data_IF_564118922964
#
_entry.id   IF_564118922964
#
_cell.length_a   1.000
_cell.length_b   1.000
_cell.length_c   1.000
_cell.angle_alpha   90.00
_cell.angle_beta   90.00
_cell.angle_gamma   90.00
#
_symmetry.space_group_name_H-M   'P 1'
#
loop_
_entity.id
_entity.type
_entity.pdbx_description
1 polymer ?
#
# COMPACT_ATOMS: atom_id res chain seq x y z
N UNK A 1 18.21 -7.74 -2.41
CA UNK A 1 16.84 -6.62 -1.90
C UNK A 1 17.49 -5.49 -1.60
N UNK A 2 16.45 -4.48 -2.06
CA UNK A 2 17.19 -2.99 -2.49
C UNK A 2 16.29 -2.51 -0.91
N UNK A 3 16.82 -2.24 0.06
CA UNK A 3 16.60 -1.81 0.83
C UNK A 3 16.82 0.08 1.31
N UNK A 4 15.03 0.04 1.22
CA UNK A 4 14.92 1.96 0.85
C UNK A 4 15.32 3.04 2.43
N UNK A 5 16.66 3.72 2.40
CA UNK A 5 17.07 4.62 3.55
C UNK A 5 16.91 5.79 3.21
N UNK A 6 16.39 6.62 3.95
CA UNK A 6 16.92 8.34 3.78
C UNK A 6 17.97 8.57 4.34
N UNK A 7 18.63 9.27 4.25
CA UNK A 7 20.39 9.68 4.42
C UNK A 7 20.06 11.25 4.63
N UNK A 8 20.89 11.58 6.00
CA UNK A 8 20.96 12.87 5.81
C UNK A 8 22.09 13.60 6.11
N UNK A 9 22.76 14.28 5.84
CA UNK A 9 24.68 15.22 5.22
C UNK A 9 24.43 16.00 5.78
N UNK A 10 25.39 16.87 6.61
CA UNK A 10 25.52 18.32 7.08
C UNK A 10 26.82 18.41 6.05
N UNK A 11 26.98 19.40 5.69
CA UNK A 11 27.55 19.82 4.36
C UNK A 11 28.58 20.75 4.59
N UNK A 12 29.36 20.83 6.00
CA UNK A 12 30.45 22.00 6.34
C UNK A 12 31.63 21.26 7.15
N UNK A 13 32.80 21.11 6.86
CA UNK A 13 33.49 20.81 5.85
C UNK A 13 34.32 19.19 6.23
N UNK A 14 33.53 18.66 6.89
CA UNK A 14 33.61 17.13 6.93
C UNK A 14 32.32 16.56 7.22
N UNK A 15 32.34 15.77 6.26
CA UNK A 15 30.45 14.96 6.03
C UNK A 15 31.03 13.84 7.07
N UNK A 16 30.26 14.17 8.18
CA UNK A 16 30.58 13.00 9.42
C UNK A 16 29.03 12.65 9.11
N UNK A 17 28.94 10.97 9.25
CA UNK A 17 27.84 10.26 9.45
C UNK A 17 26.73 10.28 10.90
N UNK A 18 25.94 10.96 10.65
CA UNK A 18 25.32 10.91 12.17
C UNK A 18 24.62 9.94 13.00
N UNK A 19 24.00 8.93 11.98
CA UNK A 19 22.61 8.04 12.37
C UNK A 19 22.19 7.60 11.30
N UNK A 20 21.64 5.97 11.02
CA UNK A 20 20.63 5.07 10.27
C UNK A 20 19.34 5.37 11.22
N UNK A 21 18.42 5.78 10.67
CA UNK A 21 17.12 4.86 10.84
C UNK A 21 16.96 3.94 9.82
N UNK A 22 16.62 2.75 10.74
CA UNK A 22 16.22 1.44 9.99
C UNK A 22 14.45 1.68 10.55
N UNK A 23 13.93 1.51 9.44
CA UNK A 23 12.53 1.53 9.26
C UNK A 23 11.96 0.04 9.86
N UNK A 24 11.43 -0.19 10.59
CA UNK A 24 11.06 -1.98 10.72
C UNK A 24 9.61 -1.01 9.83
N UNK A 25 9.49 -2.34 8.72
CA UNK A 25 8.34 -1.90 8.01
C UNK A 25 7.01 -2.80 8.57
N UNK A 26 6.28 -2.39 9.44
CA UNK A 26 5.30 -2.81 10.06
C UNK A 26 4.28 -3.02 8.97
N UNK A 27 3.76 -1.64 8.37
CA UNK A 27 2.89 -2.11 7.26
C UNK A 27 3.95 -1.27 5.55
N UNK A 28 3.65 -2.10 4.88
CA UNK A 28 4.30 -1.54 3.29
C UNK A 28 2.78 -1.38 2.28
N UNK A 29 2.75 -0.91 1.11
CA UNK A 29 2.05 -0.42 0.40
C UNK A 29 2.18 -1.72 -0.52
N UNK A 30 1.43 -2.76 -1.45
CA UNK A 30 1.77 -3.54 -1.87
C UNK A 30 1.24 -3.05 -3.48
N UNK A 31 0.27 -2.18 -3.27
CA UNK A 31 -0.04 -1.87 -4.95
C UNK A 31 -1.12 -0.30 -4.58
N UNK A 32 -0.95 0.62 -5.89
CA UNK A 32 -1.91 1.66 -5.60
C UNK A 32 -2.20 1.74 -7.02
N UNK A 33 -3.67 2.51 -6.87
CA UNK A 33 -4.42 2.82 -8.62
C UNK A 33 -5.10 3.45 -7.75
N UNK A 34 -4.44 4.24 -9.25
CA UNK A 34 -6.06 5.58 -9.19
C UNK A 34 -7.01 5.62 -9.73
N UNK A 35 -7.52 6.68 -9.68
CA UNK A 35 -8.79 7.54 -10.76
C UNK A 35 -8.99 9.29 -10.55
N UNK A 36 -9.47 9.83 -11.17
CA UNK A 36 -9.57 11.04 -11.15
C UNK A 36 -9.90 11.84 -9.66
N UNK A 37 -10.30 11.14 -8.81
CA UNK A 37 -10.82 11.15 -7.72
C UNK A 37 -10.87 10.68 -6.52
N UNK A 38 -10.11 9.19 -6.51
CA UNK A 38 -9.92 8.40 -5.54
C UNK A 38 -8.66 7.41 -6.12
N UNK A 39 -8.26 7.02 -4.97
CA UNK A 39 -7.58 5.85 -4.62
C UNK A 39 -7.74 4.50 -3.86
N UNK A 40 -7.24 3.35 -4.52
CA UNK A 40 -7.55 2.25 -4.04
C UNK A 40 -5.87 2.03 -3.91
N UNK A 41 -5.69 1.81 -2.23
CA UNK A 41 -4.52 0.65 -2.06
C UNK A 41 -4.62 -0.04 -1.51
N UNK A 42 -3.24 -1.34 -1.89
CA UNK A 42 -3.51 -2.52 -1.00
C UNK A 42 -2.15 -2.26 -0.14
N UNK A 43 -2.58 -2.46 1.21
CA UNK A 43 -1.58 -2.24 2.69
C UNK A 43 -1.09 -3.94 3.20
N UNK A 44 0.23 -4.25 3.18
CA UNK A 44 0.18 -5.07 3.61
C UNK A 44 0.50 -4.41 5.25
N UNK A 45 0.20 -5.35 6.31
CA UNK A 45 0.26 -5.56 7.69
C UNK A 45 0.69 -7.00 7.99
N UNK A 46 1.91 -6.91 8.07
CA UNK A 46 2.98 -8.11 8.60
C UNK A 46 2.93 -8.31 10.12
N UNK A 47 2.45 -7.60 10.76
CA UNK A 47 2.48 -7.92 12.08
C UNK A 47 1.14 -8.91 12.47
N UNK A 48 0.25 -8.36 11.90
CA UNK A 48 -1.17 -9.33 11.94
C UNK A 48 -2.01 -10.12 11.02
N UNK A 49 -0.62 -10.56 10.42
CA UNK A 49 -1.20 -11.16 8.66
C UNK A 49 -2.24 -10.86 8.05
N UNK A 50 -2.86 -9.56 7.97
CA UNK A 50 -3.51 -8.76 7.29
C UNK A 50 -3.68 -7.94 6.39
N UNK A 51 -4.01 -7.89 4.89
CA UNK A 51 -4.11 -6.91 3.80
C UNK A 51 -5.20 -6.39 4.18
N UNK A 52 -4.66 -5.29 3.75
CA UNK A 52 -6.41 -3.74 3.67
C UNK A 52 -6.26 -3.27 2.54
N UNK A 53 -7.73 -3.80 1.79
CA UNK A 53 -7.84 -3.20 0.63
C UNK A 53 -8.99 -1.36 0.77
N UNK A 54 -8.56 -0.55 0.72
CA UNK A 54 -8.58 0.98 1.12
C UNK A 54 -8.92 1.72 0.18
N UNK A 55 -10.25 1.99 -0.43
CA UNK A 55 -10.71 3.07 -0.85
C UNK A 55 -10.45 4.66 -0.35
N UNK A 56 -9.89 5.36 -1.02
CA UNK A 56 -9.90 6.48 -0.52
C UNK A 56 -9.64 8.04 -0.77
N UNK A 57 -9.73 8.81 -1.09
CA UNK A 57 -9.98 10.00 -1.87
C UNK A 57 -8.65 10.45 -1.86
N UNK A 58 -8.05 11.42 -3.31
CA UNK A 58 -7.23 11.66 -3.95
C UNK A 58 -6.83 13.50 -2.94
N UNK A 59 -8.12 13.91 -3.06
CA UNK A 59 -8.15 15.17 -2.61
C UNK A 59 -7.73 15.91 -0.89
N UNK A 60 -8.29 14.88 0.10
CA UNK A 60 -7.68 15.19 1.14
C UNK A 60 -7.13 13.73 2.10
N UNK A 61 -6.72 12.86 1.44
CA UNK A 61 -6.31 11.66 1.47
C UNK A 61 -6.90 10.97 2.81
N UNK A 62 -8.71 11.44 2.92
CA UNK A 62 -9.38 10.41 3.40
C UNK A 62 -9.25 8.88 2.97
N UNK A 63 -9.37 8.20 3.75
CA UNK A 63 -9.91 6.42 4.00
C UNK A 63 -11.51 6.91 4.16
N UNK A 64 -11.79 6.31 2.87
CA UNK A 64 -13.48 6.34 2.32
C UNK A 64 -13.99 5.00 3.28
N UNK A 65 -13.71 3.88 2.64
CA UNK A 65 -13.67 2.52 3.15
C UNK A 65 -12.34 1.69 3.42
N UNK A 66 -12.49 0.65 3.74
CA UNK A 66 -11.42 -0.11 4.19
C UNK A 66 -12.04 -1.95 4.14
N UNK A 67 -11.48 -2.75 3.35
CA UNK A 67 -11.49 -3.74 3.24
C UNK A 67 -10.34 -4.59 3.66
N UNK A 68 -10.87 -5.81 4.59
CA UNK A 68 -9.36 -6.06 5.58
C UNK A 68 -9.75 -8.02 4.71
N UNK A 69 -8.67 -8.50 4.74
CA UNK A 69 -8.21 -9.81 4.29
C UNK A 69 -7.67 -10.30 4.98
N UNK A 70 -7.95 -11.55 5.26
CA UNK A 70 -6.58 -12.16 5.83
C UNK A 70 -6.45 -13.09 5.43
N UNK A 71 -4.88 -13.00 5.69
CA UNK A 71 -3.68 -13.51 4.57
C UNK A 71 -3.05 -14.59 5.21
N UNK A 72 -2.72 -15.45 5.40
CA UNK A 72 -2.01 -16.71 6.16
C UNK A 72 -0.78 -16.83 5.30
N UNK A 73 -0.32 -15.70 4.38
CA UNK A 73 0.39 -15.54 3.58
C UNK A 73 1.33 -14.65 3.03
N UNK A 74 2.70 -14.58 2.41
CA UNK A 74 3.27 -12.84 2.57
C UNK A 74 3.63 -12.54 0.71
N UNK A 75 2.80 -13.10 0.08
CA UNK A 75 2.34 -13.03 -1.41
C UNK A 75 1.61 -11.92 -2.14
N UNK A 76 2.14 -10.87 -2.62
CA UNK A 76 1.18 -10.24 -3.95
C UNK A 76 0.08 -10.98 -4.74
N UNK A 77 -0.91 -12.05 -3.81
CA UNK A 77 -2.11 -12.51 -4.43
C UNK A 77 -3.30 -11.79 -4.95
N UNK A 78 -2.66 -9.84 -4.11
CA UNK A 78 -4.48 -9.62 -4.69
C UNK A 78 -3.51 -8.34 -5.75
N UNK A 79 -4.26 -8.48 -6.97
CA UNK A 79 -4.52 -7.27 -8.09
C UNK A 79 -5.71 -6.81 -7.88
N UNK A 80 -5.03 -5.28 -7.98
CA UNK A 80 -6.37 -3.99 -7.84
C UNK A 80 -6.24 -3.56 -9.75
N UNK A 81 -7.34 -3.37 -10.68
CA UNK A 81 -7.46 -2.79 -11.61
C UNK A 81 -8.62 -1.74 -11.80
N UNK A 82 -9.00 -0.62 -12.80
CA UNK A 82 -9.77 0.49 -12.85
C UNK A 82 -10.10 -0.35 -13.83
N UNK A 83 -11.52 -0.05 -14.01
CA UNK A 83 -12.73 -0.49 -15.06
C UNK A 83 -12.61 0.91 -15.64
N UNK A 84 -13.70 0.71 -16.68
CA UNK A 84 -14.54 1.94 -17.12
C UNK A 84 -15.38 2.80 -16.35
N UNK A 85 -15.90 3.79 -16.52
CA UNK A 85 -16.89 4.52 -15.31
C UNK A 85 -16.07 4.88 -13.87
N UNK A 86 -15.16 4.75 -13.42
CA UNK A 86 -14.79 4.50 -12.53
C UNK A 86 -14.98 3.46 -11.04
N UNK A 87 -15.21 2.15 -11.55
CA UNK A 87 -15.34 0.96 -11.30
C UNK A 87 -13.84 0.37 -11.13
N UNK A 88 -13.51 -0.61 -10.09
CA UNK A 88 -12.50 -1.14 -9.81
C UNK A 88 -12.99 -2.58 -9.77
N UNK A 89 -11.96 -3.80 -10.12
CA UNK A 89 -12.35 -4.94 -9.52
C UNK A 89 -10.72 -5.36 -8.58
N UNK A 90 -10.92 -6.13 -7.37
CA UNK A 90 -9.62 -6.34 -6.52
C UNK A 90 -9.79 -7.68 -7.15
N UNK A 91 -8.98 -8.55 -7.80
CA UNK A 91 -8.70 -10.27 -7.70
C UNK A 91 -8.01 -10.46 -6.19
N UNK A 92 -8.56 -11.54 -5.37
CA UNK A 92 -7.62 -12.42 -4.60
C UNK A 92 -7.41 -13.79 -5.01
N UNK A 93 -6.33 -13.79 -5.77
CA UNK A 93 -6.46 -15.36 -6.01
C UNK A 93 -5.98 -16.65 -5.09
N UNK A 94 -5.85 -16.28 -3.87
CA UNK A 94 -5.87 -17.91 -3.12
C UNK A 94 -7.13 -18.28 -2.78
N UNK A 95 -8.19 -16.72 -2.48
CA UNK A 95 -9.70 -17.18 -2.18
C UNK A 95 -10.60 -17.42 -3.14
N UNK A 96 -10.25 -17.32 -4.27
CA UNK A 96 -10.60 -16.88 -5.46
C UNK A 96 -12.06 -16.33 -5.63
N UNK A 97 -11.74 -15.31 -5.05
CA UNK A 97 -12.74 -14.33 -4.90
C UNK A 97 -12.32 -12.75 -5.60
N UNK A 98 -13.24 -12.02 -6.17
CA UNK A 98 -13.38 -11.46 -6.92
C UNK A 98 -14.15 -9.78 -5.69
N UNK A 99 -13.47 -9.37 -5.82
CA UNK A 99 -14.57 -7.86 -5.29
C UNK A 99 -14.32 -6.88 -6.20
N UNK A 100 -15.97 -6.45 -6.37
CA UNK A 100 -16.08 -5.64 -7.44
C UNK A 100 -16.37 -4.40 -6.49
N UNK A 101 -16.12 -3.55 -6.32
CA UNK A 101 -15.58 -2.11 -5.86
C UNK A 101 -16.22 -0.76 -6.58
N UNK A 102 -17.25 -0.39 -6.26
CA UNK A 102 -18.23 0.86 -6.79
C UNK A 102 -17.88 2.20 -5.85
N UNK A 103 -18.30 3.46 -6.39
CA UNK A 103 -18.07 4.18 -5.40
C UNK A 103 -18.91 5.37 -5.46
#
# INVERSE_FOLDING_TARGET
>A
AWDSSIREFNLIPSIKFLKTWKKIQKQSIDNIVYNNKNRILIINNNLNQMKYLELGSIENFQCLCSYRLHIDYNETVIQCCLLSYNEWIAIDWKTSKILHITN
#
